data_IF_350960556651
#
_entry.id   IF_350960556651
#
_cell.length_a   1.000
_cell.length_b   1.000
_cell.length_c   1.000
_cell.angle_alpha   90.00
_cell.angle_beta   90.00
_cell.angle_gamma   90.00
#
_symmetry.space_group_name_H-M   'P 1'
#
loop_
_entity.id
_entity.type
_entity.pdbx_description
1 polymer ?
#
# COMPACT_ATOMS: atom_id res chain seq x y z
N UNK A 1 31.05 -22.12 27.05
CA UNK A 1 30.17 -21.37 28.27
C UNK A 1 28.92 -21.74 28.10
N UNK A 2 28.04 -22.81 28.76
CA UNK A 2 26.99 -22.90 28.96
C UNK A 2 26.56 -22.84 30.02
N UNK A 3 24.80 -22.47 30.02
CA UNK A 3 23.81 -23.08 30.79
C UNK A 3 22.53 -23.29 30.58
N UNK A 4 22.54 -24.49 30.94
CA UNK A 4 21.21 -25.30 30.95
C UNK A 4 20.88 -25.46 32.63
N UNK A 5 19.46 -25.91 32.82
CA UNK A 5 19.29 -26.81 33.97
C UNK A 5 17.64 -26.07 33.98
N UNK A 6 15.90 -26.41 34.03
CA UNK A 6 15.90 -27.34 34.09
C UNK A 6 15.24 -27.92 36.20
N UNK A 7 13.91 -27.91 36.51
CA UNK A 7 13.12 -28.45 36.28
C UNK A 7 11.78 -28.05 37.53
N UNK A 8 10.40 -28.02 37.82
CA UNK A 8 9.95 -29.18 38.46
C UNK A 8 8.85 -29.04 38.03
N UNK A 9 7.81 -30.30 38.01
CA UNK A 9 6.47 -30.64 38.61
C UNK A 9 5.69 -31.21 40.03
N UNK A 10 4.89 -30.87 40.29
CA UNK A 10 3.75 -31.65 41.08
C UNK A 10 3.43 -31.24 42.69
N UNK A 11 2.77 -31.29 43.58
CA UNK A 11 1.25 -32.07 42.99
C UNK A 11 0.00 -32.05 44.26
N UNK A 12 -1.18 -31.87 43.49
CA UNK A 12 -2.46 -32.26 44.41
C UNK A 12 -3.34 -31.51 44.88
N UNK A 13 -4.42 -32.21 45.39
CA UNK A 13 -5.62 -32.02 46.18
C UNK A 13 -6.20 -30.68 47.07
N UNK A 14 -7.54 -30.24 47.27
CA UNK A 14 -8.81 -30.69 46.71
C UNK A 14 -9.87 -29.57 47.39
N UNK A 15 -10.62 -29.19 47.02
CA UNK A 15 -12.44 -28.68 47.74
C UNK A 15 -12.91 -28.01 46.94
N UNK A 16 -14.50 -29.03 47.70
CA UNK A 16 -15.17 -28.50 46.78
C UNK A 16 -16.36 -27.17 46.90
N UNK A 17 -16.70 -26.89 46.02
CA UNK A 17 -18.11 -25.98 45.96
C UNK A 17 -18.83 -24.96 47.34
N UNK A 18 -18.66 -23.30 46.34
CA UNK A 18 -19.75 -22.52 46.84
C UNK A 18 -20.41 -22.07 45.82
N UNK A 19 -21.35 -21.72 45.29
CA UNK A 19 -22.28 -21.10 44.20
C UNK A 19 -22.15 -19.82 44.99
N UNK A 20 -21.95 -18.47 43.72
CA UNK A 20 -22.86 -17.40 44.09
C UNK A 20 -22.77 -16.59 42.64
N UNK A 21 -23.83 -15.80 42.13
CA UNK A 21 -24.50 -15.04 41.51
C UNK A 21 -23.21 -14.38 40.13
N UNK A 22 -24.10 -14.64 39.23
CA UNK A 22 -24.39 -13.67 37.72
C UNK A 22 -24.00 -12.17 37.99
N UNK A 23 -23.05 -11.88 37.43
CA UNK A 23 -22.35 -10.66 37.18
C UNK A 23 -22.37 -10.75 35.84
N UNK A 24 -22.81 -9.70 34.99
CA UNK A 24 -22.94 -9.19 33.66
C UNK A 24 -21.34 -9.13 32.97
N UNK A 25 -21.41 -9.77 31.62
CA UNK A 25 -20.76 -9.68 30.79
C UNK A 25 -20.20 -8.04 30.36
N UNK A 26 -19.04 -8.10 29.78
CA UNK A 26 -18.33 -6.62 29.52
C UNK A 26 -19.50 -6.04 27.91
N UNK A 27 -19.79 -4.93 28.36
CA UNK A 27 -20.73 -4.22 27.84
C UNK A 27 -19.88 -3.49 26.56
N UNK A 28 -20.37 -3.82 25.00
CA UNK A 28 -20.07 -3.12 23.77
C UNK A 28 -19.74 -1.84 24.20
N UNK A 29 -18.96 -1.24 23.73
CA UNK A 29 -18.56 0.52 23.36
C UNK A 29 -17.52 0.94 24.64
N UNK A 30 -16.14 1.22 24.34
CA UNK A 30 -15.88 2.44 24.69
C UNK A 30 -14.42 2.53 24.00
N UNK A 31 -14.62 2.93 23.11
CA UNK A 31 -13.29 3.68 22.20
C UNK A 31 -13.04 4.76 21.83
N UNK A 32 -12.14 5.61 22.37
CA UNK A 32 -12.07 7.19 21.81
C UNK A 32 -12.05 7.63 20.01
N UNK A 33 -12.59 8.35 20.11
CA UNK A 33 -12.25 9.61 19.54
C UNK A 33 -11.67 9.03 17.81
N UNK A 34 -12.76 9.02 16.94
CA UNK A 34 -12.83 8.83 15.45
C UNK A 34 -13.94 9.51 14.79
N UNK A 35 -14.18 10.26 13.97
CA UNK A 35 -15.45 10.90 13.61
C UNK A 35 -15.81 9.46 12.24
N UNK A 36 -16.27 9.01 12.55
CA UNK A 36 -16.88 8.03 11.08
C UNK A 36 -18.28 8.97 9.94
N UNK A 37 -17.88 9.76 9.45
CA UNK A 37 -18.99 9.87 8.42
C UNK A 37 -19.29 9.26 7.51
N UNK A 38 -20.72 8.63 7.81
CA UNK A 38 -21.07 8.11 6.72
C UNK A 38 -20.66 7.14 5.58
N UNK A 39 -20.89 5.69 6.00
CA UNK A 39 -21.19 5.08 4.32
C UNK A 39 -21.93 5.21 3.83
N UNK A 40 -22.30 5.74 2.63
CA UNK A 40 -23.42 5.42 2.07
C UNK A 40 -22.57 4.48 0.64
N UNK A 41 -23.00 3.46 0.47
CA UNK A 41 -23.15 2.49 -0.76
C UNK A 41 -23.30 3.33 -1.90
N UNK A 42 -22.03 3.16 -2.60
CA UNK A 42 -22.20 3.46 -4.19
C UNK A 42 -22.40 2.89 -4.83
N UNK A 43 -23.60 3.05 -5.69
CA UNK A 43 -24.50 2.04 -6.94
C UNK A 43 -23.15 0.78 -7.03
N UNK A 44 -23.95 -0.38 -7.17
CA UNK A 44 -23.63 -2.09 -7.65
C UNK A 44 -23.44 -1.72 -9.14
N UNK A 45 -21.84 -1.98 -9.53
CA UNK A 45 -21.47 -2.87 -11.20
C UNK A 45 -22.19 -4.06 -11.08
N UNK A 46 -22.47 -4.37 -12.13
CA UNK A 46 -22.94 -5.51 -13.29
C UNK A 46 -22.35 -6.94 -12.28
N UNK A 47 -23.22 -7.93 -12.34
CA UNK A 47 -23.46 -9.32 -11.47
C UNK A 47 -22.39 -10.35 -11.98
N UNK A 48 -21.43 -9.92 -13.37
CA UNK A 48 -21.11 -10.86 -13.62
C UNK A 48 -19.66 -10.87 -13.69
N UNK A 49 -18.28 -10.16 -13.29
CA UNK A 49 -17.24 -9.74 -13.34
C UNK A 49 -16.65 -8.86 -11.80
N UNK A 50 -15.88 -10.03 -11.18
CA UNK A 50 -15.87 -9.58 -10.17
C UNK A 50 -14.30 -8.63 -10.28
N UNK A 51 -14.23 -6.99 -10.18
CA UNK A 51 -13.27 -6.25 -10.27
C UNK A 51 -12.47 -6.48 -9.29
N UNK A 52 -10.91 -6.77 -9.66
CA UNK A 52 -9.61 -6.81 -8.41
C UNK A 52 -10.38 -5.37 -8.14
N UNK A 53 -9.77 -5.61 -6.44
CA UNK A 53 -10.48 -4.63 -5.41
C UNK A 53 -8.27 -4.17 -4.31
N UNK A 54 -8.64 -2.51 -5.35
CA UNK A 54 -6.87 -2.06 -5.24
C UNK A 54 -7.23 -1.22 -3.88
N UNK A 55 -6.01 -1.08 -3.39
CA UNK A 55 -5.91 -0.24 -2.40
C UNK A 55 -4.77 0.66 -2.57
N UNK A 56 -4.42 1.90 -2.78
CA UNK A 56 -3.48 2.50 -2.79
C UNK A 56 -2.76 3.50 -1.91
N UNK A 57 -1.84 3.18 -1.65
CA UNK A 57 -1.06 3.78 -0.54
C UNK A 57 -0.15 5.36 -1.09
N UNK A 58 -0.49 6.30 -0.42
CA UNK A 58 0.35 8.02 -0.76
C UNK A 58 0.85 8.53 -0.02
N UNK A 59 2.38 9.51 -0.27
CA UNK A 59 2.13 10.24 0.39
C UNK A 59 2.51 11.78 0.18
N UNK A 60 2.11 12.21 -0.87
CA UNK A 60 1.79 13.75 -1.90
C UNK A 60 1.15 13.65 -2.53
N UNK A 61 1.59 14.30 -4.31
CA UNK A 61 0.03 15.02 -5.09
C UNK A 61 -0.91 14.08 -5.69
N UNK A 62 -0.29 12.55 -5.83
CA UNK A 62 -0.89 11.72 -6.30
C UNK A 62 -1.41 11.21 -7.62
N UNK A 63 -0.19 12.11 -7.92
CA UNK A 63 -0.65 11.38 -9.94
C UNK A 63 -0.83 10.40 -10.07
N UNK A 64 0.21 9.54 -9.97
CA UNK A 64 -0.34 8.04 -9.89
C UNK A 64 -1.45 7.25 -9.73
N UNK A 65 -1.90 8.21 -8.48
CA UNK A 65 -3.35 7.73 -7.88
C UNK A 65 -4.38 8.09 -9.29
N UNK A 66 -4.04 9.74 -9.40
CA UNK A 66 -5.01 10.16 -10.72
C UNK A 66 -4.90 9.55 -11.97
N UNK A 67 -3.89 8.87 -12.45
CA UNK A 67 -3.73 8.15 -13.07
C UNK A 67 -4.87 6.72 -13.30
N UNK A 68 -4.42 6.30 -11.80
CA UNK A 68 -5.35 4.68 -12.09
C UNK A 68 -6.84 5.00 -11.94
N UNK A 69 -7.00 6.61 -11.27
CA UNK A 69 -8.68 7.08 -11.32
C UNK A 69 -9.47 7.10 -12.64
N UNK A 70 -8.12 7.53 -13.30
CA UNK A 70 -9.00 7.90 -15.05
C UNK A 70 -9.24 6.58 -15.81
N UNK A 71 -8.21 5.95 -15.97
CA UNK A 71 -7.69 4.51 -16.21
C UNK A 71 -9.29 3.18 -16.00
N UNK A 72 -9.57 3.35 -14.82
CA UNK A 72 -10.20 2.35 -13.73
C UNK A 72 -11.99 3.56 -14.26
N UNK A 73 -12.06 4.62 -15.16
CA UNK A 73 -13.16 5.38 -15.70
C UNK A 73 -13.98 4.13 -16.71
N UNK A 74 -13.01 3.59 -17.39
CA UNK A 74 -13.52 2.64 -18.38
C UNK A 74 -14.16 1.10 -17.70
N UNK A 75 -15.43 1.08 -18.26
CA UNK A 75 -16.43 0.26 -17.69
C UNK A 75 -15.47 -1.64 -17.90
N UNK A 76 -14.96 -1.60 -19.16
CA UNK A 76 -14.21 -3.22 -19.13
C UNK A 76 -12.42 -2.95 -18.41
N UNK A 77 -12.28 -1.87 -16.93
CA UNK A 77 -11.21 -2.19 -16.70
C UNK A 77 -10.96 -3.06 -15.64
N UNK A 78 -10.61 -4.38 -15.42
CA UNK A 78 -10.80 -5.48 -14.34
C UNK A 78 -10.79 -5.38 -12.87
N UNK A 79 -10.48 -3.63 -12.40
CA UNK A 79 -9.92 -3.51 -11.31
C UNK A 79 -10.50 -2.36 -11.04
N UNK A 80 -11.07 -2.11 -9.65
CA UNK A 80 -10.92 -0.60 -8.83
C UNK A 80 -10.38 0.01 -7.41
N UNK A 81 -10.07 0.97 -7.94
CA UNK A 81 -9.70 1.29 -6.13
C UNK A 81 -10.70 1.71 -5.54
N UNK A 82 -10.56 1.17 -4.23
CA UNK A 82 -11.40 0.60 -3.08
C UNK A 82 -10.98 1.39 -2.10
N UNK A 83 -9.94 2.04 -2.04
CA UNK A 83 -9.52 2.53 -0.24
C UNK A 83 -8.27 3.08 -0.92
N UNK A 84 -7.88 4.46 -0.40
CA UNK A 84 -6.62 5.23 -0.54
C UNK A 84 -6.24 5.25 0.99
N UNK A 85 -4.68 5.51 1.38
CA UNK A 85 -4.65 5.49 2.61
C UNK A 85 -3.13 6.08 2.80
N UNK A 86 -3.44 7.32 3.30
CA UNK A 86 -2.01 8.57 3.38
C UNK A 86 -1.21 7.94 4.59
N UNK A 87 -0.08 8.54 4.83
CA UNK A 87 0.96 9.24 5.92
C UNK A 87 0.51 10.14 6.89
N UNK A 88 0.26 10.93 5.94
CA UNK A 88 0.54 12.45 5.92
C UNK A 88 -0.84 13.07 5.22
N UNK A 89 -0.98 14.46 5.65
CA UNK A 89 -1.86 15.13 4.88
C UNK A 89 -1.31 15.60 3.59
N UNK A 90 -1.97 15.23 2.31
CA UNK A 90 -1.82 15.50 1.03
C UNK A 90 -2.57 15.69 -0.01
N UNK A 91 -2.10 16.16 -1.02
CA UNK A 91 -3.82 16.17 -2.10
C UNK A 91 -4.08 15.15 -2.77
N UNK A 92 -3.25 13.72 -2.65
CA UNK A 92 -3.75 12.78 -3.14
C UNK A 92 -5.21 12.37 -2.30
N UNK A 93 -5.71 12.87 -1.30
CA UNK A 93 -6.81 12.62 0.05
C UNK A 93 -8.26 13.09 -0.83
N UNK A 94 -7.96 14.47 -1.78
CA UNK A 94 -8.54 15.02 -2.61
C UNK A 94 -8.99 14.29 -3.62
N UNK A 95 -8.26 13.97 -4.12
CA UNK A 95 -8.19 13.41 -5.52
C UNK A 95 -9.12 12.33 -4.82
N UNK A 96 -9.19 11.34 -4.38
CA UNK A 96 -9.87 10.22 -3.87
C UNK A 96 -11.08 10.57 -3.48
N UNK A 97 -11.25 11.87 -2.81
CA UNK A 97 -12.71 12.40 -2.01
C UNK A 97 -13.44 12.80 -3.06
N UNK A 98 -12.89 13.62 -4.61
CA UNK A 98 -13.54 13.77 -5.15
C UNK A 98 -13.94 12.79 -6.48
N UNK A 99 -13.55 11.76 -6.26
CA UNK A 99 -13.64 10.13 -6.81
C UNK A 99 -14.42 9.65 -6.21
N UNK A 100 -14.87 10.00 -4.90
CA UNK A 100 -16.15 9.10 -4.27
C UNK A 100 -15.43 7.93 -3.30
N UNK A 101 -14.11 8.00 -3.54
CA UNK A 101 -12.97 6.79 -3.03
C UNK A 101 -12.87 7.04 -1.64
N UNK A 102 -13.55 5.98 -0.58
CA UNK A 102 -13.14 5.79 1.13
C UNK A 102 -11.19 5.95 1.19
N UNK A 103 -11.39 7.01 2.08
CA UNK A 103 -9.86 7.36 2.21
C UNK A 103 -9.90 7.38 3.76
N UNK A 104 -8.15 7.37 4.04
CA UNK A 104 -7.62 7.23 5.51
C UNK A 104 -6.36 7.66 5.87
N UNK A 105 -5.63 9.20 6.86
CA UNK A 105 -4.74 9.09 7.07
C UNK A 105 -4.16 8.34 8.40
N UNK A 106 -2.74 7.76 8.11
CA UNK A 106 -2.51 7.12 9.21
C UNK A 106 -1.11 7.55 9.89
N UNK A 107 -1.20 9.19 10.56
CA UNK A 107 -0.34 10.00 10.84
C UNK A 107 0.74 9.12 11.84
N UNK A 108 2.01 9.34 11.70
CA UNK A 108 3.11 8.14 12.94
C UNK A 108 2.66 9.12 14.29
N UNK A 109 2.37 10.01 14.34
CA UNK A 109 2.23 10.77 15.75
C UNK A 109 0.67 10.12 16.56
N UNK A 110 0.26 9.61 15.52
CA UNK A 110 -0.89 9.33 16.30
C UNK A 110 -1.19 7.63 17.08
N UNK A 111 -0.24 6.96 16.37
CA UNK A 111 0.41 5.58 16.70
C UNK A 111 1.76 5.52 17.62
N UNK A 112 2.01 4.30 18.74
CA UNK A 112 2.26 4.13 19.58
C UNK A 112 3.96 4.12 18.33
N UNK A 113 4.22 3.72 17.75
CA UNK A 113 5.04 3.10 16.72
C UNK A 113 4.59 2.79 14.96
N UNK A 114 5.63 2.24 13.69
CA UNK A 114 5.28 2.24 12.81
C UNK A 114 4.57 1.10 12.34
N UNK A 115 4.70 -0.04 13.73
CA UNK A 115 3.90 -1.53 13.41
C UNK A 115 2.66 -1.05 14.08
N UNK A 116 2.20 -0.24 14.89
CA UNK A 116 1.06 0.16 15.24
C UNK A 116 0.44 0.80 14.19
N UNK A 117 0.42 1.53 13.76
CA UNK A 117 0.61 2.41 12.53
C UNK A 117 -0.18 1.35 10.78
N UNK A 118 0.63 0.73 10.83
CA UNK A 118 0.86 -0.20 9.50
C UNK A 118 -0.32 -1.43 9.88
N UNK A 119 -0.53 -1.99 11.08
CA UNK A 119 -1.59 -2.39 11.60
C UNK A 119 -2.60 -1.77 11.63
N UNK A 120 -2.47 -0.79 11.89
CA UNK A 120 -4.25 -0.04 11.43
C UNK A 120 -4.33 -0.11 10.21
N UNK A 121 -3.29 0.54 9.26
CA UNK A 121 -3.37 0.25 8.26
C UNK A 121 -4.07 -0.84 6.89
N UNK A 122 -3.17 -1.73 7.24
CA UNK A 122 -3.49 -3.36 7.13
C UNK A 122 -5.35 -3.31 7.46
N UNK A 123 -5.48 -3.56 8.44
CA UNK A 123 -6.60 -3.53 9.37
C UNK A 123 -7.96 -2.67 8.21
N UNK A 124 -7.54 -1.53 8.07
CA UNK A 124 -8.14 -0.88 7.19
C UNK A 124 -8.58 -1.29 5.47
N UNK A 125 -7.44 -1.67 4.79
CA UNK A 125 -7.47 -2.04 3.86
C UNK A 125 -8.37 -3.78 3.50
N UNK A 126 -8.19 -4.48 4.69
CA UNK A 126 -8.87 -5.14 4.61
C UNK A 126 -10.34 -5.43 5.04
N UNK A 127 -10.68 -4.36 5.95
CA UNK A 127 -11.98 -3.99 5.75
C UNK A 127 -12.70 -3.67 4.53
N UNK A 128 -11.61 -3.13 3.88
CA UNK A 128 -12.44 -2.41 2.25
C UNK A 128 -12.11 -4.21 1.12
N UNK A 129 -11.76 -5.77 1.84
CA UNK A 129 -11.65 -6.00 0.94
C UNK A 129 -10.53 -5.97 0.11
N UNK A 130 -9.28 -5.49 0.14
CA UNK A 130 -8.35 -5.15 -0.99
C UNK A 130 -7.62 -6.40 -1.66
N UNK A 131 -7.23 -6.66 -2.05
CA UNK A 131 -6.40 -7.86 -3.01
C UNK A 131 -5.45 -7.99 -3.80
N UNK A 132 -4.81 -6.46 -4.14
CA UNK A 132 -3.60 -5.54 -4.48
C UNK A 132 -3.46 -4.40 -3.90
N UNK A 133 -2.22 -4.20 -3.08
CA UNK A 133 -2.03 -2.98 -2.73
C UNK A 133 -1.01 -2.43 -3.47
N UNK A 134 -1.10 -1.20 -4.14
CA UNK A 134 0.25 -0.47 -4.80
C UNK A 134 0.19 1.17 -3.77
N UNK A 135 1.71 0.45 -3.93
CA UNK A 135 2.63 1.77 -3.44
C UNK A 135 2.50 2.86 -4.86
N UNK A 136 2.01 4.24 -4.63
CA UNK A 136 2.15 5.26 -5.35
C UNK A 136 2.54 6.23 -4.75
N UNK A 137 3.83 6.45 -4.53
CA UNK A 137 4.29 7.80 -4.13
C UNK A 137 4.26 7.88 -2.58
N UNK A 138 4.10 6.64 -1.97
CA UNK A 138 4.63 5.66 -0.77
C UNK A 138 5.61 6.08 0.00
N UNK A 139 6.12 6.99 0.80
CA UNK A 139 7.62 7.55 1.23
C UNK A 139 8.21 6.90 2.56
N UNK A 140 7.60 5.65 2.77
CA UNK A 140 7.59 5.24 4.33
C UNK A 140 7.82 3.81 4.35
N UNK A 141 8.83 3.06 4.53
CA UNK A 141 9.11 1.14 4.31
C UNK A 141 8.03 0.97 5.41
N UNK A 142 7.31 -0.43 4.75
CA UNK A 142 5.99 -1.26 5.35
C UNK A 142 6.69 -2.12 6.16
N UNK A 143 6.09 -2.10 7.32
CA UNK A 143 6.41 -2.87 8.73
C UNK A 143 6.45 -4.24 8.14
N UNK A 144 7.24 -5.06 8.67
CA UNK A 144 7.09 -6.89 8.37
C UNK A 144 5.77 -7.53 8.48
N UNK A 145 5.24 -7.16 9.15
CA UNK A 145 3.61 -7.39 9.83
C UNK A 145 2.57 -6.96 8.42
N UNK A 146 3.07 -5.90 7.92
CA UNK A 146 2.35 -5.59 6.96
C UNK A 146 2.58 -6.51 5.56
N UNK A 147 3.93 -6.52 5.51
CA UNK A 147 4.46 -6.83 4.26
C UNK A 147 3.89 -8.45 3.72
N UNK A 148 4.02 -9.07 5.35
CA UNK A 148 3.72 -10.34 5.20
C UNK A 148 1.71 -10.43 4.92
N UNK A 149 1.29 -9.69 5.15
CA UNK A 149 0.06 -10.01 5.12
C UNK A 149 -0.74 -9.97 3.62
N UNK A 150 0.29 -9.27 3.48
CA UNK A 150 -0.33 -8.55 1.99
C UNK A 150 0.72 -9.26 1.05
N UNK A 151 1.83 -10.23 1.43
CA UNK A 151 2.73 -10.92 0.42
C UNK A 151 2.33 -11.40 -0.67
N UNK A 152 3.17 -11.25 -1.80
CA UNK A 152 2.71 -11.51 -3.45
C UNK A 152 1.81 -10.54 -3.96
N UNK A 153 1.15 -9.57 -3.12
CA UNK A 153 0.18 -8.71 -3.39
C UNK A 153 0.42 -7.42 -3.23
N UNK A 154 1.29 -6.82 -3.29
CA UNK A 154 1.99 -5.52 -2.83
C UNK A 154 2.95 -5.21 -4.13
N UNK A 155 2.68 -3.88 -4.82
CA UNK A 155 3.33 -3.00 -5.98
C UNK A 155 3.67 -2.28 -5.70
N UNK A 156 5.16 -1.58 -5.85
CA UNK A 156 5.46 -0.59 -5.97
C UNK A 156 5.82 0.50 -7.04
N UNK A 157 5.56 1.27 -7.46
CA UNK A 157 6.38 2.44 -8.80
C UNK A 157 7.11 3.43 -8.47
N UNK A 158 8.87 2.81 -9.22
CA UNK A 158 9.64 3.53 -8.53
C UNK A 158 9.98 4.43 -9.96
N UNK A 159 10.89 5.67 -9.28
CA UNK A 159 11.27 6.50 -10.67
C UNK A 159 12.53 6.35 -10.81
N UNK A 160 13.07 5.29 -10.95
CA UNK A 160 14.24 4.83 -12.19
C UNK A 160 13.94 3.46 -12.85
N UNK A 161 14.81 2.87 -13.45
CA UNK A 161 15.42 1.89 -14.32
C UNK A 161 16.05 1.05 -13.11
N UNK A 162 15.65 0.15 -12.09
CA UNK A 162 15.94 -0.59 -11.45
C UNK A 162 16.74 -1.73 -11.90
N UNK A 163 18.08 -2.09 -11.03
CA UNK A 163 18.28 -1.39 -9.85
C UNK A 163 18.83 -0.85 -9.35
N UNK A 164 18.71 0.57 -10.81
CA UNK A 164 19.59 1.97 -10.55
C UNK A 164 18.78 2.49 -10.12
N UNK A 165 19.82 3.12 -8.94
CA UNK A 165 18.94 4.53 -7.86
C UNK A 165 18.12 3.67 -7.07
N UNK A 166 18.22 2.49 -6.46
CA UNK A 166 17.19 1.98 -5.77
C UNK A 166 17.12 2.60 -4.25
N UNK A 167 16.26 2.02 -3.37
CA UNK A 167 16.36 2.17 -1.83
C UNK A 167 16.35 4.49 -1.85
N UNK A 168 15.94 5.13 -2.58
CA UNK A 168 15.97 6.37 -2.80
C UNK A 168 14.71 7.00 -3.27
N UNK A 169 13.78 8.08 -2.72
CA UNK A 169 13.01 9.10 -3.37
C UNK A 169 13.74 10.13 -4.33
N UNK A 170 14.72 9.98 -4.13
CA UNK A 170 16.05 11.21 -5.13
C UNK A 170 16.53 10.40 -6.91
N UNK A 171 15.77 9.14 -6.74
CA UNK A 171 16.32 8.65 -8.15
C UNK A 171 16.95 9.74 -9.37
N UNK A 172 15.80 10.73 -9.32
CA UNK A 172 15.67 10.98 -10.86
C UNK A 172 16.59 12.25 -10.46
N UNK A 173 17.05 12.86 -9.60
CA UNK A 173 18.27 13.91 -9.06
C UNK A 173 19.58 13.24 -9.17
N UNK A 174 19.45 11.83 -8.80
CA UNK A 174 20.95 11.11 -8.62
C UNK A 174 20.91 10.46 -10.30
N UNK A 175 20.23 10.07 -11.12
CA UNK A 175 20.78 10.05 -12.79
C UNK A 175 20.61 11.17 -13.74
N UNK A 176 20.24 12.22 -13.08
CA UNK A 176 21.24 13.65 -13.20
C UNK A 176 22.57 13.81 -12.77
N UNK A 177 22.71 13.62 -12.09
CA UNK A 177 24.09 13.86 -11.32
C UNK A 177 24.80 12.81 -11.98
N UNK A 178 24.39 11.97 -12.22
CA UNK A 178 25.42 10.59 -12.87
C UNK A 178 25.73 10.69 -14.46
N UNK A 179 25.03 11.51 -14.86
CA UNK A 179 24.72 11.96 -16.33
C UNK A 179 24.67 10.48 -17.27
N UNK A 180 23.96 9.58 -16.92
CA UNK A 180 23.14 8.89 -17.70
C UNK A 180 22.72 9.46 -18.50
N UNK A 181 22.75 8.13 -19.83
CA UNK A 181 21.85 8.60 -21.38
C UNK A 181 20.48 8.31 -21.03
N UNK A 182 20.29 7.41 -20.03
CA UNK A 182 18.49 6.88 -19.72
C UNK A 182 18.58 6.45 -18.41
N UNK A 183 17.07 6.73 -18.25
CA UNK A 183 16.59 6.52 -16.45
C UNK A 183 14.80 5.52 -16.88
N UNK A 184 14.20 6.21 -16.13
CA UNK A 184 12.60 5.44 -16.49
C UNK A 184 11.87 5.18 -15.27
N UNK A 185 11.14 4.32 -15.19
CA UNK A 185 10.28 4.06 -14.31
C UNK A 185 10.28 2.94 -13.93
N UNK A 186 9.88 2.07 -13.10
CA UNK A 186 9.81 0.44 -13.04
C UNK A 186 8.78 0.11 -11.64
N UNK A 187 7.98 -0.93 -12.22
CA UNK A 187 6.73 -1.16 -11.35
C UNK A 187 7.58 -2.52 -10.81
N UNK A 188 7.65 -2.81 -9.99
CA UNK A 188 8.13 -4.50 -9.17
C UNK A 188 6.99 -4.77 -7.68
N UNK A 189 7.34 -6.25 -7.61
CA UNK A 189 7.01 -6.46 -6.04
C UNK A 189 7.22 -5.78 -5.17
N UNK A 190 6.80 -5.73 -3.98
CA UNK A 190 7.39 -5.07 -2.94
C UNK A 190 7.73 -6.50 -2.15
N UNK A 191 9.61 -6.41 -1.60
CA UNK A 191 9.42 -7.20 -0.81
C UNK A 191 10.12 -6.99 0.55
N UNK A 192 10.94 -7.98 1.64
CA UNK A 192 11.21 -7.06 2.71
C UNK A 192 12.41 -6.12 2.26
N UNK A 193 13.17 -6.43 1.32
CA UNK A 193 14.42 -5.40 0.76
C UNK A 193 13.96 -4.08 -0.25
N UNK A 194 13.98 -3.04 0.28
CA UNK A 194 13.74 -2.21 -0.47
C UNK A 194 13.85 -2.22 -1.87
N UNK A 195 13.24 -1.99 -2.57
CA UNK A 195 13.24 -1.71 -4.55
C UNK A 195 13.91 -3.09 -4.70
N UNK A 196 13.72 -4.12 -4.09
CA UNK A 196 14.46 -5.46 -4.54
C UNK A 196 13.99 -6.51 -5.04
N UNK A 197 12.64 -6.52 -5.04
CA UNK A 197 11.39 -7.18 -5.64
C UNK A 197 11.40 -7.86 -6.63
N UNK A 198 10.55 -8.32 -7.47
CA UNK A 198 10.76 -8.91 -8.82
C UNK A 198 10.11 -8.03 -9.88
N UNK A 199 10.61 -7.64 -10.78
CA UNK A 199 10.36 -6.13 -11.69
C UNK A 199 9.57 -7.17 -12.78
N UNK A 200 8.28 -6.33 -12.63
CA UNK A 200 6.92 -6.46 -13.44
C UNK A 200 6.63 -5.83 -14.96
N UNK A 201 7.29 -4.84 -14.70
CA UNK A 201 7.17 -4.17 -15.89
C UNK A 201 8.80 -2.74 -15.72
N UNK A 202 8.96 -2.11 -16.74
CA UNK A 202 9.92 -1.04 -17.21
C UNK A 202 9.75 -0.08 -18.09
N UNK A 203 9.64 1.03 -17.84
CA UNK A 203 9.73 2.30 -19.57
C UNK A 203 11.00 3.21 -19.12
N UNK A 204 11.67 3.55 -20.34
CA UNK A 204 12.59 3.83 -20.94
C UNK A 204 12.42 5.06 -21.03
N UNK A 205 13.29 6.40 -20.64
CA UNK A 205 13.26 7.52 -20.69
C UNK A 205 14.38 8.13 -21.08
N UNK A 206 14.58 8.88 -22.21
CA UNK A 206 15.89 9.86 -22.33
C UNK A 206 15.97 10.99 -21.16
N UNK A 207 17.25 10.71 -21.40
CA UNK A 207 17.89 12.06 -20.00
C UNK A 207 18.87 13.01 -20.93
N UNK A 208 18.06 14.09 -20.65
CA UNK A 208 18.66 15.15 -22.17
C UNK A 208 19.66 15.63 -21.47
N UNK A 209 20.67 16.71 -22.44
CA UNK A 209 21.65 17.75 -22.00
C UNK A 209 21.21 19.25 -21.06
N UNK A 210 20.28 19.49 -21.29
CA UNK A 210 19.53 20.44 -20.50
C UNK A 210 18.26 20.03 -19.35
N UNK A 211 18.11 18.72 -18.98
CA UNK A 211 17.63 18.19 -18.48
C UNK A 211 17.58 18.51 -17.00
N UNK A 212 16.70 19.20 -16.04
CA UNK A 212 16.27 19.38 -14.74
C UNK A 212 15.88 18.21 -13.87
N UNK A 213 15.56 18.57 -12.76
CA UNK A 213 14.88 17.48 -11.98
C UNK A 213 13.50 17.65 -11.84
N UNK A 214 12.87 18.68 -12.14
CA UNK A 214 11.77 18.82 -12.48
C UNK A 214 10.97 18.32 -13.97
N UNK A 215 12.01 19.15 -15.03
CA UNK A 215 11.41 17.99 -16.09
C UNK A 215 11.61 16.83 -16.73
N UNK A 216 13.12 16.65 -16.59
CA UNK A 216 12.96 14.79 -16.21
C UNK A 216 12.14 14.59 -15.38
N UNK A 217 11.53 14.33 -13.88
CA UNK A 217 10.46 13.76 -13.41
C UNK A 217 9.49 13.99 -14.11
N UNK A 218 8.95 14.94 -14.43
CA UNK A 218 8.10 14.63 -15.34
C UNK A 218 7.81 14.36 -16.70
N UNK A 219 8.84 13.78 -17.29
CA UNK A 219 8.68 12.49 -18.62
C UNK A 219 8.63 11.19 -17.65
N UNK A 220 9.38 11.16 -16.98
CA UNK A 220 9.40 9.85 -16.58
C UNK A 220 7.51 9.74 -15.47
N UNK A 221 7.23 10.88 -14.93
CA UNK A 221 5.96 10.29 -14.53
C UNK A 221 4.63 10.09 -15.72
N UNK A 222 5.14 10.76 -17.11
CA UNK A 222 4.00 10.68 -17.98
C UNK A 222 4.31 8.91 -18.43
N UNK A 223 5.67 8.77 -18.45
CA UNK A 223 5.66 6.85 -18.52
C UNK A 223 4.91 5.95 -17.18
N UNK A 224 5.28 6.60 -16.12
CA UNK A 224 4.21 5.82 -14.84
C UNK A 224 3.19 6.03 -14.71
N UNK A 225 2.38 7.16 -15.24
CA UNK A 225 0.89 6.99 -15.52
C UNK A 225 0.04 6.39 -16.86
N UNK A 226 1.30 5.65 -17.59
CA UNK A 226 0.76 4.68 -18.22
C UNK A 226 1.28 3.35 -18.12
N UNK A 227 2.16 2.88 -17.71
CA UNK A 227 3.09 1.67 -16.88
C UNK A 227 1.97 1.15 -15.85
N UNK A 228 2.00 2.08 -14.53
CA UNK A 228 1.18 1.78 -13.67
C UNK A 228 -0.35 1.03 -13.69
N UNK A 229 -1.05 2.07 -14.65
CA UNK A 229 -2.27 1.14 -14.70
C UNK A 229 -2.29 0.35 -15.98
N UNK A 230 -1.54 0.05 -16.68
CA UNK A 230 -0.89 -1.05 -17.26
C UNK A 230 -0.46 -2.33 -16.87
N UNK A 231 0.25 -2.13 -16.28
CA UNK A 231 0.78 -3.39 -14.53
C UNK A 231 -0.70 -3.83 -13.71
N UNK A 232 -1.36 -3.26 -13.60
CA UNK A 232 -2.74 -3.29 -12.73
C UNK A 232 -3.69 -3.97 -13.66
N UNK A 233 -3.76 -3.78 -14.68
CA UNK A 233 -5.20 -4.29 -16.17
C UNK A 233 -4.56 -5.93 -16.45
N UNK A 234 -3.02 -5.86 -15.90
CA UNK A 234 -2.51 -7.30 -16.53
C UNK A 234 -2.67 -8.17 -15.16
N UNK A 235 -2.62 -7.75 -14.10
CA UNK A 235 -2.63 -8.61 -12.74
C UNK A 235 -3.92 -8.84 -12.85
N UNK A 236 -4.81 -7.91 -12.92
CA UNK A 236 -6.35 -8.31 -12.41
C UNK A 236 -6.78 -8.90 -13.61
N UNK A 237 -6.17 -8.66 -14.81
CA UNK A 237 -6.87 -10.05 -16.21
C UNK A 237 -5.81 -11.40 -15.95
N UNK A 238 -5.07 -11.71 -14.89
CA UNK A 238 -4.45 -12.61 -14.63
C UNK A 238 -3.31 -13.18 -15.65
N UNK A 239 -2.92 -12.36 -16.41
CA UNK A 239 -1.81 -11.97 -17.50
C UNK A 239 -0.54 -12.02 -16.82
N UNK A 240 -0.79 -11.83 -15.43
CA UNK A 240 0.52 -11.30 -14.70
C UNK A 240 0.77 -11.62 -13.73
N UNK A 241 1.40 -13.10 -13.12
CA UNK A 241 1.26 -13.64 -11.99
C UNK A 241 1.69 -13.02 -10.81
N UNK A 242 1.72 -12.75 -9.90
CA UNK A 242 2.35 -11.95 -8.57
C UNK A 242 3.25 -13.23 -8.13
N UNK A 243 4.23 -13.53 -8.59
CA UNK A 243 4.90 -14.58 -8.48
C UNK A 243 6.31 -14.15 -6.91
N UNK A 244 6.01 -14.66 -5.52
CA UNK A 244 6.79 -13.94 -5.06
C UNK A 244 8.28 -15.80 -4.55
#
# INVERSE_FOLDING_TARGET
>A
MAYIQHGHRDDRRGGRVERRDRAAGPRRGDFPGGRYRGIRAAACPDPGVTRLRVGVLVSGRGSNLQALIEAMKDPLYPARVVVVCANRDCAALELANKAGISHAIFRLAEYPDRKGRDLAMARKLRLHGVELVVCAGYDAILERGFTREFAGRIINIHPSLLPQFAGTMDGVAMALEARVAETGCTVHVVTKDVDAGPILAQRRVEVRPDDTVETLRERIQAEEHKLLPMVVKQIAGQALPLTV
#
